data_IF_217045520276
#
_entry.id   IF_217045520276
#
_cell.length_a   1.000
_cell.length_b   1.000
_cell.length_c   1.000
_cell.angle_alpha   90.00
_cell.angle_beta   90.00
_cell.angle_gamma   90.00
#
_symmetry.space_group_name_H-M   'P 1'
#
loop_
_entity.id
_entity.type
_entity.pdbx_description
1 polymer ?
#
# COMPACT_ATOMS: atom_id res chain seq x y z
N UNK A 1 -4.58 -3.70 -20.52
CA UNK A 1 -6.44 -3.04 -20.19
C UNK A 1 -6.34 -1.71 -20.41
N UNK A 2 -7.18 -1.10 -21.04
CA UNK A 2 -7.53 0.27 -21.58
C UNK A 2 -8.22 1.00 -20.40
N UNK A 3 -8.08 1.70 -19.07
CA UNK A 3 -9.40 2.31 -18.69
C UNK A 3 -9.64 3.89 -19.28
N UNK A 4 -11.22 3.81 -19.15
CA UNK A 4 -11.89 5.16 -19.75
C UNK A 4 -12.11 5.92 -19.52
N UNK A 5 -12.74 7.59 -19.87
CA UNK A 5 -12.37 8.28 -18.97
C UNK A 5 -14.14 8.37 -18.30
N UNK A 6 -14.86 6.88 -18.36
CA UNK A 6 -16.17 6.92 -17.31
C UNK A 6 -15.52 5.88 -16.39
N UNK A 7 -14.37 5.18 -16.95
CA UNK A 7 -13.72 4.57 -15.61
C UNK A 7 -12.95 4.95 -14.46
N UNK A 8 -12.43 5.35 -14.98
CA UNK A 8 -11.96 6.78 -14.71
C UNK A 8 -12.36 7.80 -13.47
N UNK A 9 -13.46 8.50 -13.89
CA UNK A 9 -14.62 8.97 -13.69
C UNK A 9 -15.19 8.05 -12.11
N UNK A 10 -15.65 6.89 -12.22
CA UNK A 10 -16.29 6.22 -11.35
C UNK A 10 -14.98 5.64 -10.30
N UNK A 11 -13.83 5.46 -10.35
CA UNK A 11 -12.87 5.26 -9.50
C UNK A 11 -12.47 6.32 -9.02
N UNK A 12 -12.73 7.57 -9.37
CA UNK A 12 -12.47 9.06 -8.20
C UNK A 12 -13.32 9.44 -7.62
N UNK A 13 -14.55 9.05 -7.93
CA UNK A 13 -15.77 8.85 -7.10
C UNK A 13 -15.91 7.83 -5.92
N UNK A 14 -14.98 6.68 -6.36
CA UNK A 14 -14.98 5.49 -4.97
C UNK A 14 -13.72 6.11 -3.99
N UNK A 15 -13.11 6.80 -4.39
CA UNK A 15 -11.54 7.09 -3.87
C UNK A 15 -12.03 8.25 -2.66
N UNK A 16 -13.22 8.84 -3.03
CA UNK A 16 -14.10 10.19 -2.14
C UNK A 16 -14.53 9.54 -0.99
N UNK A 17 -15.39 8.48 -1.59
CA UNK A 17 -16.85 7.51 -0.91
C UNK A 17 -16.95 6.29 -1.62
N UNK A 18 -16.00 5.50 -0.64
CA UNK A 18 -16.19 3.89 -1.14
C UNK A 18 -17.06 2.96 -0.76
N UNK A 19 -18.19 3.83 -0.12
CA UNK A 19 -19.65 3.25 0.21
C UNK A 19 -20.84 4.21 -0.53
N UNK A 20 -20.15 4.74 -1.65
CA UNK A 20 -21.16 5.61 -2.25
C UNK A 20 -22.30 4.47 -2.91
N UNK A 21 -24.24 4.58 -2.57
CA UNK A 21 -25.01 3.67 -3.23
C UNK A 21 -24.58 3.50 -5.07
N UNK A 22 -25.09 3.01 -5.19
CA UNK A 22 -24.47 2.52 -6.80
C UNK A 22 -25.57 3.79 -7.24
N UNK A 23 -26.44 4.19 -7.14
CA UNK A 23 -27.45 5.11 -7.71
C UNK A 23 -27.11 6.42 -7.97
N UNK A 24 -26.00 6.59 -6.49
CA UNK A 24 -25.81 7.81 -6.63
C UNK A 24 -24.21 7.69 -7.00
N UNK A 25 -23.55 7.16 -7.46
CA UNK A 25 -22.70 6.27 -8.14
C UNK A 25 -22.71 6.98 -9.79
N UNK A 26 -23.84 6.47 -10.13
CA UNK A 26 -24.19 6.36 -11.92
C UNK A 26 -24.42 8.00 -12.29
N UNK A 27 -25.54 8.53 -11.19
CA UNK A 27 -26.14 10.08 -11.39
C UNK A 27 -24.63 10.87 -11.44
N UNK A 28 -23.73 10.56 -10.54
CA UNK A 28 -22.94 11.52 -10.47
C UNK A 28 -21.60 11.48 -11.85
N UNK A 29 -21.85 10.15 -12.22
CA UNK A 29 -21.04 9.65 -13.33
C UNK A 29 -21.81 10.18 -14.61
N UNK A 30 -22.56 10.43 -14.45
CA UNK A 30 -23.33 10.83 -15.74
C UNK A 30 -24.21 9.74 -16.65
N UNK A 31 -24.09 8.27 -16.27
CA UNK A 31 -24.78 6.78 -16.73
C UNK A 31 -25.68 6.16 -16.22
N UNK A 32 -26.34 5.71 -16.88
CA UNK A 32 -27.66 4.39 -16.07
C UNK A 32 -26.74 3.62 -14.91
N UNK A 33 -27.54 3.09 -13.99
CA UNK A 33 -27.12 2.14 -12.43
C UNK A 33 -26.55 0.74 -13.28
N UNK A 34 -27.34 0.23 -14.63
CA UNK A 34 -27.05 -0.65 -15.00
C UNK A 34 -25.66 -0.58 -16.00
N UNK A 35 -25.19 0.34 -16.23
CA UNK A 35 -23.67 0.72 -17.22
C UNK A 35 -22.91 0.77 -16.14
N UNK A 36 -23.45 1.49 -14.58
CA UNK A 36 -22.14 1.84 -13.84
C UNK A 36 -22.04 0.27 -12.74
N UNK A 37 -22.67 -0.11 -12.61
CA UNK A 37 -22.86 -1.82 -11.70
C UNK A 37 -21.76 -2.63 -12.78
N UNK A 38 -22.17 -2.85 -14.10
CA UNK A 38 -21.13 -3.39 -15.21
C UNK A 38 -19.61 -2.98 -15.20
N UNK A 39 -19.61 -2.14 -15.47
CA UNK A 39 -18.32 -1.42 -15.72
C UNK A 39 -17.48 -1.59 -13.85
N UNK A 40 -18.24 -1.23 -12.81
CA UNK A 40 -17.50 -1.90 -11.44
C UNK A 40 -17.43 -2.65 -11.04
N UNK A 41 -18.14 -4.27 -12.00
CA UNK A 41 -17.64 -5.56 -11.94
C UNK A 41 -16.87 -5.47 -12.72
N UNK A 42 -16.69 -5.27 -13.74
CA UNK A 42 -15.27 -5.16 -14.65
C UNK A 42 -13.93 -4.42 -14.51
N UNK A 43 -14.54 -3.44 -13.73
CA UNK A 43 -13.31 -3.09 -13.08
C UNK A 43 -12.25 -4.02 -11.68
N UNK A 44 -13.14 -4.37 -11.18
CA UNK A 44 -12.90 -5.50 -9.64
C UNK A 44 -12.37 -6.68 -10.61
N UNK A 45 -13.33 -7.38 -11.48
CA UNK A 45 -12.73 -8.80 -12.14
C UNK A 45 -11.36 -8.51 -13.15
N UNK A 46 -11.51 -7.77 -13.46
CA UNK A 46 -10.34 -7.42 -14.02
C UNK A 46 -8.75 -6.81 -13.12
N UNK A 47 -8.99 -6.49 -12.15
CA UNK A 47 -7.82 -6.41 -10.77
C UNK A 47 -7.73 -4.71 -11.11
N UNK A 48 -8.41 -3.78 -11.61
CA UNK A 48 -7.89 -2.86 -11.84
C UNK A 48 -8.27 -2.02 -10.44
N UNK A 49 -9.60 -2.58 -9.30
CA UNK A 49 -9.91 -2.23 -8.23
C UNK A 49 -9.75 -3.86 -7.51
N UNK A 50 -8.77 -3.75 -6.62
CA UNK A 50 -8.37 -4.54 -6.17
C UNK A 50 -9.23 -5.29 -4.62
N UNK A 51 -9.85 -3.95 -4.24
CA UNK A 51 -10.61 -4.29 -3.06
C UNK A 51 -10.93 -2.56 -2.58
N UNK A 52 -11.95 -2.56 -1.28
CA UNK A 52 -12.34 -1.38 -0.46
C UNK A 52 -11.84 -1.47 0.97
N UNK A 53 -11.05 -0.77 1.17
CA UNK A 53 -10.65 -0.32 2.67
C UNK A 53 -10.67 0.57 3.62
N UNK A 54 -11.11 0.78 4.60
CA UNK A 54 -11.56 1.80 6.09
C UNK A 54 -10.38 2.42 6.26
N UNK A 55 -10.42 3.84 5.61
CA UNK A 55 -9.56 4.93 6.69
C UNK A 55 -9.62 5.50 7.99
N UNK A 56 -8.94 4.95 9.24
CA UNK A 56 -9.33 5.08 10.27
C UNK A 56 -8.57 6.71 10.47
N UNK A 57 -9.29 7.43 11.40
CA UNK A 57 -8.59 8.42 11.86
C UNK A 57 -7.03 7.99 13.19
N UNK A 58 -6.20 8.85 12.97
CA UNK A 58 -5.24 8.32 13.57
C UNK A 58 -4.74 8.34 14.70
N UNK A 59 -5.90 8.98 15.22
CA UNK A 59 -6.43 9.27 17.00
C UNK A 59 -7.20 7.47 17.43
N UNK A 60 -7.71 6.91 16.45
CA UNK A 60 -8.16 5.61 16.61
C UNK A 60 -6.67 4.68 16.81
N UNK A 61 -6.46 3.92 18.04
CA UNK A 61 -5.05 3.17 18.78
C UNK A 61 -5.19 2.11 17.57
N UNK A 62 -4.79 2.15 16.41
CA UNK A 62 -4.26 0.47 15.38
C UNK A 62 -3.32 0.32 16.33
N UNK A 63 -3.14 -0.46 17.03
CA UNK A 63 -1.81 -1.34 18.05
C UNK A 63 -1.34 -1.50 17.30
N UNK A 64 -0.31 -0.82 17.11
CA UNK A 64 1.18 -1.07 16.07
C UNK A 64 2.05 0.26 15.78
N UNK A 65 3.45 -0.77 15.48
CA UNK A 65 4.15 0.29 14.91
C UNK A 65 4.69 0.54 13.22
N UNK A 66 4.49 1.91 13.11
CA UNK A 66 4.97 1.66 11.92
C UNK A 66 6.18 2.21 11.77
N UNK A 67 6.59 1.53 10.49
CA UNK A 67 7.88 2.20 10.11
C UNK A 67 8.51 2.27 8.67
N UNK A 68 9.28 3.21 8.22
CA UNK A 68 9.69 3.11 6.34
C UNK A 68 11.87 2.61 6.76
N UNK A 69 11.91 1.14 6.71
CA UNK A 69 13.17 0.95 6.33
C UNK A 69 13.78 1.05 4.57
N UNK A 70 14.98 1.88 4.67
CA UNK A 70 15.49 1.93 3.39
C UNK A 70 16.66 1.28 3.79
N UNK A 71 17.04 0.56 2.35
CA UNK A 71 17.72 -1.11 2.47
C UNK A 71 18.70 -0.80 1.29
N UNK A 72 20.25 -0.92 1.35
CA UNK A 72 21.08 -1.04 0.59
C UNK A 72 21.32 -2.61 0.29
N UNK A 73 21.81 -3.08 -0.77
CA UNK A 73 21.72 -4.22 -1.13
C UNK A 73 23.08 -4.22 -2.08
N UNK A 74 24.01 -5.75 -1.80
CA UNK A 74 24.92 -5.68 -1.86
C UNK A 74 24.95 -6.52 -3.54
N UNK A 75 25.45 -5.83 -4.44
CA UNK A 75 25.80 -6.59 -5.80
C UNK A 75 24.53 -7.14 -6.50
N UNK A 76 24.74 -8.34 -7.14
CA UNK A 76 23.61 -8.94 -7.78
C UNK A 76 22.72 -9.84 -6.95
N UNK A 77 22.35 -9.43 -5.58
CA UNK A 77 21.42 -10.28 -4.87
C UNK A 77 19.87 -9.30 -4.59
N UNK A 78 20.13 -8.47 -5.48
CA UNK A 78 18.49 -7.39 -5.47
C UNK A 78 17.07 -8.58 -5.22
N UNK A 79 17.06 -9.13 -6.37
CA UNK A 79 15.79 -10.09 -6.36
C UNK A 79 15.77 -11.25 -5.28
N UNK A 80 17.07 -11.88 -5.16
CA UNK A 80 16.76 -12.64 -3.76
C UNK A 80 16.54 -11.97 -2.26
N UNK A 81 16.85 -10.60 -2.44
CA UNK A 81 16.44 -9.90 -0.81
C UNK A 81 15.10 -9.59 -0.95
N UNK A 82 14.78 -8.74 -2.05
CA UNK A 82 13.12 -8.67 -2.24
C UNK A 82 12.51 -9.68 -2.07
N UNK A 83 12.54 -10.67 -2.63
CA UNK A 83 11.92 -12.13 -2.19
C UNK A 83 11.71 -12.43 -0.68
N UNK A 84 13.27 -12.13 -0.41
CA UNK A 84 12.76 -12.76 1.39
C UNK A 84 11.99 -12.04 2.06
N UNK A 85 12.49 -10.09 1.55
CA UNK A 85 11.26 -9.57 2.39
C UNK A 85 10.34 -9.28 2.21
N UNK A 86 9.92 -9.73 0.64
CA UNK A 86 7.67 -9.55 0.61
C UNK A 86 7.23 -11.12 0.72
N UNK A 87 8.37 -11.98 2.03
CA UNK A 87 7.50 -13.18 2.67
C UNK A 87 7.57 -13.05 3.87
N UNK A 88 8.07 -11.39 4.52
CA UNK A 88 7.94 -11.38 5.79
C UNK A 88 6.27 -10.83 6.01
N UNK A 89 5.47 -11.05 7.05
CA UNK A 89 3.86 -10.57 7.01
C UNK A 89 3.91 -8.75 7.42
N UNK A 90 5.23 -8.70 8.23
CA UNK A 90 5.00 -7.10 8.93
C UNK A 90 5.44 -6.45 7.24
N UNK A 91 6.09 -7.07 6.24
CA UNK A 91 6.62 -5.93 5.37
C UNK A 91 5.41 -5.41 4.53
N UNK A 92 4.39 -4.42 4.59
CA UNK A 92 3.40 -3.67 3.80
C UNK A 92 3.43 -3.74 2.73
N UNK A 93 4.68 -2.77 2.18
CA UNK A 93 4.72 -2.44 1.23
C UNK A 93 6.28 -2.34 1.15
N UNK A 94 6.84 -2.76 -0.52
CA UNK A 94 7.95 -2.89 -1.00
C UNK A 94 8.14 -2.06 -2.10
N UNK A 95 9.26 -1.08 -2.30
CA UNK A 95 9.54 -0.34 -3.33
C UNK A 95 10.86 -0.49 -3.44
N UNK A 96 11.16 -0.50 -4.62
CA UNK A 96 12.54 -0.36 -5.50
C UNK A 96 12.23 1.28 -5.73
N UNK A 97 14.22 2.01 -5.63
CA UNK A 97 14.53 3.56 -5.62
C UNK A 97 15.62 3.34 -6.93
N UNK A 98 15.63 5.07 -7.06
CA UNK A 98 16.35 5.54 -8.23
C UNK A 98 17.62 6.08 -7.72
N UNK A 99 17.26 6.06 -5.82
CA UNK A 99 18.27 6.96 -5.24
C UNK A 99 19.66 6.01 -4.74
N UNK A 100 19.95 6.43 -3.52
CA UNK A 100 21.01 5.87 -2.75
C UNK A 100 20.80 4.64 -2.15
N UNK A 101 19.48 4.13 -2.00
CA UNK A 101 18.81 3.37 -1.42
C UNK A 101 18.11 2.46 -2.72
N UNK A 102 18.09 1.28 -2.29
CA UNK A 102 17.82 0.37 -3.06
C UNK A 102 16.59 -0.21 -3.40
N UNK A 103 16.06 -0.52 -2.16
CA UNK A 103 14.99 -0.56 -1.23
C UNK A 103 14.00 0.40 -0.44
N UNK A 104 12.88 0.76 -0.27
CA UNK A 104 12.52 1.03 0.45
C UNK A 104 10.93 -0.29 0.90
N UNK A 105 11.48 -0.26 2.05
CA UNK A 105 10.48 -0.51 2.46
C UNK A 105 9.22 -0.04 4.15
N UNK A 106 8.14 -0.27 3.69
CA UNK A 106 6.98 0.63 4.54
C UNK A 106 6.73 -1.33 5.30
N UNK A 107 6.98 -1.34 6.95
CA UNK A 107 6.85 -2.19 7.82
C UNK A 107 5.76 -1.71 9.17
N UNK A 108 5.70 -2.73 9.40
CA UNK A 108 3.99 -2.44 10.43
C UNK A 108 4.67 -3.62 11.72
N UNK A 109 4.77 -3.43 13.08
CA UNK A 109 4.99 -4.45 13.54
C UNK A 109 3.70 -4.01 14.89
N UNK A 110 3.56 -4.94 16.01
CA UNK A 110 2.21 -5.25 16.90
C UNK A 110 2.72 -3.86 18.09
N UNK A 111 4.28 -4.01 18.03
CA UNK A 111 5.18 -3.67 19.57
C UNK A 111 6.10 -2.90 18.87
N UNK A 112 7.01 -2.05 19.60
CA UNK A 112 8.16 -1.46 19.54
C UNK A 112 9.40 -2.98 19.75
N UNK A 113 8.85 -3.93 20.44
CA UNK A 113 9.83 -4.90 20.73
C UNK A 113 9.81 -5.77 19.42
N UNK A 114 8.53 -5.97 18.98
CA UNK A 114 8.29 -7.02 17.88
C UNK A 114 9.21 -5.85 16.62
N UNK A 115 8.93 -4.71 16.50
CA UNK A 115 9.94 -3.94 16.05
C UNK A 115 11.16 -4.40 15.31
N UNK A 116 12.12 -3.84 16.65
CA UNK A 116 13.66 -4.18 17.23
C UNK A 116 13.68 -6.01 16.46
N UNK A 117 13.13 -6.76 16.77
CA UNK A 117 12.86 -8.39 15.77
C UNK A 117 13.42 -8.60 14.91
N UNK A 118 12.30 -7.64 14.25
CA UNK A 118 11.73 -7.65 12.47
C UNK A 118 13.05 -7.03 11.90
N UNK A 119 13.51 -6.17 12.74
CA UNK A 119 14.90 -4.66 11.92
C UNK A 119 15.88 -6.03 12.18
N UNK A 120 16.11 -6.89 13.28
CA UNK A 120 17.27 -7.52 13.59
C UNK A 120 17.43 -9.07 12.24
N UNK A 121 16.23 -9.17 11.87
CA UNK A 121 15.58 -10.26 10.71
C UNK A 121 16.28 -9.89 9.51
N UNK A 122 15.87 -8.30 8.77
CA UNK A 122 15.84 -8.06 7.75
C UNK A 122 17.59 -7.98 7.98
N UNK A 123 18.03 -6.94 8.87
CA UNK A 123 19.51 -7.22 8.99
C UNK A 123 20.62 -8.42 8.55
N UNK A 124 19.42 -9.40 9.20
CA UNK A 124 20.42 -11.38 8.99
C UNK A 124 20.41 -11.44 7.13
N UNK A 125 19.49 -10.71 6.63
CA UNK A 125 19.08 -11.28 5.01
C UNK A 125 20.61 -11.30 4.25
N UNK A 126 20.95 -12.01 3.59
CA UNK A 126 22.38 -12.28 3.24
C UNK A 126 22.15 -11.73 1.79
N UNK A 127 23.05 -10.39 1.81
CA UNK A 127 22.91 -9.35 0.16
C UNK A 127 22.51 -8.05 0.80
N UNK A 128 21.79 -8.06 2.47
CA UNK A 128 21.55 -6.62 2.72
C UNK A 128 23.03 -6.16 3.48
N UNK A 129 23.61 -4.81 2.61
CA UNK A 129 24.80 -4.24 2.97
C UNK A 129 24.53 -2.92 4.35
N UNK A 130 23.25 -2.52 4.27
CA UNK A 130 22.98 -1.56 4.95
C UNK A 130 21.67 -1.10 5.45
N UNK A 131 20.71 -0.71 6.39
CA UNK A 131 19.60 -0.30 6.56
C UNK A 131 19.57 0.95 7.23
N UNK A 132 18.88 1.79 6.87
CA UNK A 132 18.27 2.40 8.01
C UNK A 132 16.51 2.98 7.78
N UNK A 133 16.09 2.64 9.23
CA UNK A 133 14.76 2.78 9.61
C UNK A 133 14.14 4.03 10.55
N UNK A 134 13.22 4.82 10.17
CA UNK A 134 12.67 6.29 10.73
C UNK A 134 11.07 5.12 11.26
N UNK A 135 11.04 5.28 12.18
CA UNK A 135 9.58 4.90 13.38
C UNK A 135 8.80 6.43 12.36
N UNK A 136 7.68 6.12 12.07
CA UNK A 136 6.57 7.16 11.72
C UNK A 136 5.81 7.07 13.09
N UNK A 137 6.12 8.62 13.48
CA UNK A 137 5.36 9.04 14.67
C UNK A 137 3.59 9.08 14.56
N UNK A 138 3.82 10.47 14.59
CA UNK A 138 2.57 11.28 14.29
C UNK A 138 2.29 11.76 13.06
N UNK A 139 0.63 11.13 12.36
CA UNK A 139 0.43 11.85 10.86
C UNK A 139 0.27 13.40 10.81
N UNK A 140 0.91 14.31 10.56
CA UNK A 140 0.63 16.02 10.32
C UNK A 140 -0.68 15.97 9.20
N UNK A 141 -0.54 14.99 7.87
CA UNK A 141 -1.59 15.07 6.71
C UNK A 141 -2.02 14.01 6.29
N UNK A 142 -3.05 13.54 6.04
CA UNK A 142 -3.45 12.33 5.35
C UNK A 142 -4.13 12.96 4.46
N UNK A 143 -3.95 12.30 3.18
CA UNK A 143 -4.91 12.51 2.19
C UNK A 143 -6.25 11.45 2.06
N UNK A 144 -7.42 11.94 2.22
CA UNK A 144 -8.55 11.37 1.54
C UNK A 144 -8.94 11.15 0.28
#
# INVERSE_FOLDING_TARGET
MTIDDTDQRLISLLRGDARLPIAKLAARAGISRATATARLDKLRRDGVIAGFTVVLQSNVDTQGVRAITMIEIDGRQEESVTRRLMGMPEVRQLHTTNGRWDVVAEIEAPSISALDDLLRAIRQVDGIANTDTSILLKARKTVR
#
